data_IF_922310428453
#
_entry.id   IF_922310428453
#
_cell.length_a   1.000
_cell.length_b   1.000
_cell.length_c   1.000
_cell.angle_alpha   90.00
_cell.angle_beta   90.00
_cell.angle_gamma   90.00
#
_symmetry.space_group_name_H-M   'P 1'
#
loop_
_entity.id
_entity.type
_entity.pdbx_description
1 polymer ?
#
# COMPACT_ATOMS: atom_id res chain seq x y z
N UNK A 1 4.12 -6.32 -9.70
CA UNK A 1 3.73 -5.08 -9.38
C UNK A 1 2.21 -5.27 -8.84
N UNK A 2 1.43 -6.00 -8.82
CA UNK A 2 0.52 -6.30 -8.38
C UNK A 2 0.52 -7.31 -7.13
N UNK A 3 1.44 -7.72 -6.99
CA UNK A 3 1.96 -8.99 -5.75
C UNK A 3 2.84 -7.77 -4.43
N UNK A 4 3.35 -6.99 -4.78
CA UNK A 4 3.75 -6.23 -3.67
C UNK A 4 3.03 -5.36 -2.95
N UNK A 5 1.66 -4.87 -3.89
CA UNK A 5 0.64 -3.85 -3.63
C UNK A 5 -0.59 -4.90 -3.14
N UNK A 6 -0.40 -6.10 -2.85
CA UNK A 6 -1.27 -6.98 -2.05
C UNK A 6 -0.05 -7.21 -1.37
N UNK A 7 -0.86 -6.34 0.08
CA UNK A 7 0.11 -5.86 1.50
C UNK A 7 -1.17 -6.67 2.53
N UNK A 8 -0.30 -7.07 3.54
CA UNK A 8 -1.56 -7.68 4.38
C UNK A 8 -2.48 -6.20 4.67
N UNK A 9 -2.20 -5.40 4.82
CA UNK A 9 -3.68 -4.22 5.72
C UNK A 9 -4.11 -3.91 4.26
N UNK A 10 -3.81 -4.35 2.73
CA UNK A 10 -4.86 -4.11 1.92
C UNK A 10 -6.48 -4.65 1.85
N UNK A 11 -6.87 -5.88 2.28
CA UNK A 11 -7.99 -6.36 2.50
C UNK A 11 -8.42 -5.81 3.38
N UNK A 12 -7.59 -5.41 4.90
CA UNK A 12 -8.43 -4.69 5.91
C UNK A 12 -8.98 -3.04 5.45
N UNK A 13 -8.08 -2.86 4.87
CA UNK A 13 -8.56 -1.39 4.34
C UNK A 13 -9.68 -1.66 3.32
N UNK A 14 -10.06 -2.08 2.77
CA UNK A 14 -11.12 -2.43 1.57
C UNK A 14 -12.44 -3.08 2.10
N UNK A 15 -12.09 -3.75 3.25
CA UNK A 15 -13.58 -4.29 4.14
C UNK A 15 -14.16 -3.24 5.05
N UNK A 16 -13.04 -2.36 5.71
CA UNK A 16 -12.93 -1.40 6.43
C UNK A 16 -14.53 -0.30 5.67
N UNK A 17 -13.30 -0.13 4.22
CA UNK A 17 -14.21 0.84 4.28
C UNK A 17 -15.48 0.77 3.40
N UNK A 18 -15.78 -0.83 2.80
CA UNK A 18 -17.00 -1.14 2.67
C UNK A 18 -18.19 -1.24 3.49
N UNK A 19 -17.86 -1.40 4.88
CA UNK A 19 -18.36 -1.71 5.86
C UNK A 19 -18.73 0.21 6.42
N UNK A 20 -18.14 1.10 6.00
CA UNK A 20 -18.11 2.54 7.13
C UNK A 20 -18.97 2.90 5.66
N UNK A 21 -18.88 2.70 4.18
CA UNK A 21 -19.49 4.00 3.60
C UNK A 21 -19.85 2.62 1.96
N UNK A 22 -20.12 1.36 2.43
CA UNK A 22 -20.47 0.80 1.33
C UNK A 22 -19.45 0.68 -0.16
N UNK A 23 -19.94 0.02 -1.10
CA UNK A 23 -18.97 -0.51 -2.25
C UNK A 23 -18.47 1.08 -3.17
N UNK A 24 -19.61 2.13 -2.88
CA UNK A 24 -19.43 3.27 -3.24
C UNK A 24 -18.01 4.10 -2.83
N UNK A 25 -17.60 3.48 -1.46
CA UNK A 25 -16.40 4.12 -0.19
C UNK A 25 -15.15 3.76 -1.13
N UNK A 26 -15.06 2.38 -2.04
CA UNK A 26 -14.09 2.08 -2.78
C UNK A 26 -13.59 2.84 -4.22
N UNK A 27 -14.33 3.84 -3.99
CA UNK A 27 -13.79 4.92 -5.53
C UNK A 27 -12.24 5.95 -4.33
N UNK A 28 -12.50 6.08 -3.37
CA UNK A 28 -11.46 6.66 -2.54
C UNK A 28 -9.77 5.02 -3.69
N UNK A 29 -9.83 3.95 -3.64
CA UNK A 29 -8.89 3.26 -3.96
C UNK A 29 -9.36 3.01 -5.65
N UNK A 30 -10.98 2.82 -6.19
CA UNK A 30 -10.70 2.61 -7.39
C UNK A 30 -10.23 4.13 -8.90
N UNK A 31 -10.22 5.23 -8.07
CA UNK A 31 -9.81 6.82 -8.54
C UNK A 31 -8.07 6.33 -9.21
N UNK A 32 -7.30 5.53 -8.57
CA UNK A 32 -5.85 5.29 -8.93
C UNK A 32 -5.63 5.11 -10.14
N UNK A 33 -6.81 3.99 -10.29
CA UNK A 33 -6.75 3.70 -11.62
C UNK A 33 -6.11 4.51 -12.65
N UNK A 34 -6.65 5.71 -12.85
CA UNK A 34 -6.60 7.13 -13.31
C UNK A 34 -5.12 7.29 -13.90
N UNK A 35 -4.45 7.42 -12.27
CA UNK A 35 -3.52 7.51 -11.81
C UNK A 35 -2.25 6.16 -13.01
N UNK A 36 -2.86 5.40 -12.68
CA UNK A 36 -2.27 4.23 -13.50
C UNK A 36 -1.98 4.12 -15.02
N UNK A 37 -3.17 4.67 -15.20
CA UNK A 37 -3.42 4.41 -16.44
C UNK A 37 -2.46 5.49 -17.62
N UNK A 38 -2.49 6.47 -16.76
CA UNK A 38 -1.65 7.68 -17.27
C UNK A 38 0.20 7.11 -16.87
N UNK A 39 0.25 6.55 -16.10
CA UNK A 39 1.50 5.51 -16.44
C UNK A 39 1.56 4.97 -17.26
N UNK A 40 0.75 3.87 -17.78
CA UNK A 40 0.87 3.26 -18.90
C UNK A 40 0.92 4.14 -20.17
N UNK A 41 0.62 5.08 -20.42
CA UNK A 41 0.71 5.68 -21.57
C UNK A 41 1.05 6.18 -22.11
N UNK A 42 2.00 7.26 -20.93
CA UNK A 42 3.04 8.38 -21.17
C UNK A 42 4.18 8.09 -20.31
N UNK A 43 4.46 7.10 -19.15
CA UNK A 43 5.54 6.86 -18.34
C UNK A 43 6.32 5.79 -18.39
N UNK A 44 5.45 4.36 -18.94
CA UNK A 44 6.32 3.53 -19.09
C UNK A 44 7.37 3.26 -19.67
N UNK A 45 7.17 3.78 -21.08
CA UNK A 45 8.18 3.66 -21.95
C UNK A 45 9.53 4.49 -21.30
N UNK A 46 9.03 5.83 -20.99
CA UNK A 46 9.97 7.06 -20.43
C UNK A 46 10.89 6.58 -19.16
N UNK A 47 9.99 6.12 -18.39
CA UNK A 47 10.48 5.09 -17.29
C UNK A 47 11.79 4.44 -17.44
N UNK A 48 11.54 3.05 -18.37
CA UNK A 48 11.96 2.27 -19.06
C UNK A 48 13.40 2.49 -19.76
N UNK A 49 13.05 3.83 -20.58
CA UNK A 49 14.08 4.34 -21.63
C UNK A 49 15.20 4.93 -20.69
N UNK A 50 15.04 6.22 -19.82
CA UNK A 50 16.12 6.99 -18.76
C UNK A 50 17.32 5.81 -18.01
N UNK A 51 17.06 4.39 -18.24
CA UNK A 51 18.38 3.58 -17.98
C UNK A 51 18.98 4.09 -16.13
N UNK A 52 17.97 4.89 -15.74
CA UNK A 52 18.70 4.89 -14.04
C UNK A 52 18.35 4.10 -13.50
N UNK A 53 19.25 3.89 -12.38
CA UNK A 53 19.08 2.52 -11.08
C UNK A 53 17.79 3.44 -10.23
N UNK A 54 17.71 3.97 -9.80
CA UNK A 54 16.78 4.80 -9.02
C UNK A 54 15.69 5.80 -9.58
N UNK A 55 14.84 5.66 -9.42
CA UNK A 55 13.93 6.91 -9.50
C UNK A 55 14.28 8.48 -9.22
N UNK A 56 15.04 8.39 -8.12
CA UNK A 56 15.54 9.83 -7.77
C UNK A 56 17.21 9.47 -8.35
N UNK A 57 17.75 8.65 -9.12
CA UNK A 57 18.72 9.42 -9.92
C UNK A 57 18.20 10.19 -11.46
N UNK A 58 16.78 10.01 -11.44
CA UNK A 58 16.36 10.55 -12.87
C UNK A 58 16.03 12.02 -12.25
N UNK A 59 16.22 12.33 -11.23
CA UNK A 59 16.00 14.59 -11.00
C UNK A 59 17.70 14.45 -11.07
N UNK A 60 18.17 14.24 -10.92
CA UNK A 60 19.78 14.76 -11.72
C UNK A 60 19.90 14.19 -12.70
N UNK A 61 19.33 13.96 -13.69
CA UNK A 61 19.13 13.40 -15.36
C UNK A 61 18.38 14.95 -15.44
N UNK A 62 17.34 15.27 -15.03
CA UNK A 62 16.51 16.25 -15.48
C UNK A 62 16.97 17.56 -15.27
N UNK A 63 17.31 17.37 -14.13
CA UNK A 63 17.75 19.03 -13.44
C UNK A 63 19.47 18.66 -13.31
N UNK A 64 20.14 20.24 -13.32
CA UNK A 64 21.33 20.15 -13.34
C UNK A 64 21.98 21.13 -12.11
N UNK A 65 22.77 20.81 -11.69
CA UNK A 65 23.63 21.87 -10.33
C UNK A 65 23.70 21.23 -9.25
N UNK A 66 23.52 21.90 -8.33
CA UNK A 66 24.09 21.33 -6.80
C UNK A 66 22.31 21.62 -6.13
N UNK A 67 21.37 22.19 -6.76
CA UNK A 67 19.85 22.26 -6.62
C UNK A 67 19.50 20.95 -6.69
N UNK A 68 19.99 20.08 -7.90
CA UNK A 68 19.67 19.12 -8.19
C UNK A 68 19.76 17.74 -7.31
N UNK A 69 21.50 18.18 -7.19
CA UNK A 69 21.76 17.15 -5.32
C UNK A 69 21.09 17.25 -4.61
N UNK A 70 20.76 18.69 -4.44
CA UNK A 70 19.73 18.43 -2.94
C UNK A 70 18.72 18.06 -2.74
N UNK A 71 17.78 18.03 -3.86
CA UNK A 71 16.65 17.57 -4.22
C UNK A 71 16.24 15.58 -4.04
N UNK A 72 17.58 15.52 -4.68
CA UNK A 72 17.99 14.22 -4.42
C UNK A 72 17.91 13.14 -3.04
N UNK A 73 19.03 14.03 -2.70
CA UNK A 73 19.06 14.21 -0.98
C UNK A 73 17.80 14.07 -0.05
N UNK A 74 16.88 15.90 -0.22
CA UNK A 74 15.73 15.50 0.55
C UNK A 74 14.93 14.61 0.16
N UNK A 75 14.48 13.90 -1.48
CA UNK A 75 13.33 12.64 -1.24
C UNK A 75 13.91 11.44 -0.92
N UNK A 76 15.37 11.52 -1.09
CA UNK A 76 15.45 10.20 -0.10
C UNK A 76 15.32 9.95 1.12
N UNK A 77 14.92 11.05 2.02
CA UNK A 77 14.77 11.18 3.31
C UNK A 77 13.49 10.98 3.30
N UNK A 78 12.66 12.08 2.92
CA UNK A 78 11.32 12.22 2.53
C UNK A 78 10.65 11.12 2.12
N UNK A 79 10.96 10.17 0.94
CA UNK A 79 10.27 9.40 0.72
C UNK A 79 10.90 7.89 1.20
N UNK A 80 12.08 7.61 0.77
CA UNK A 80 12.74 6.92 1.22
C UNK A 80 12.69 6.28 2.99
N UNK A 81 12.58 7.56 3.43
CA UNK A 81 12.64 7.30 5.56
C UNK A 81 10.83 7.30 5.69
N UNK A 82 10.44 8.55 5.90
CA UNK A 82 9.04 8.87 6.49
C UNK A 82 8.15 8.78 5.98
N UNK A 83 7.69 8.49 4.41
CA UNK A 83 6.75 7.45 3.98
C UNK A 83 6.66 5.96 4.17
N UNK A 84 7.90 5.54 3.68
CA UNK A 84 8.30 4.27 4.18
C UNK A 84 8.02 3.77 5.67
N UNK A 85 8.28 4.49 6.60
CA UNK A 85 7.87 4.14 8.08
C UNK A 85 6.40 3.94 8.28
N UNK A 86 5.84 4.86 7.60
CA UNK A 86 4.02 5.10 7.58
C UNK A 86 3.28 4.49 6.91
N UNK A 87 3.56 3.70 5.73
CA UNK A 87 3.43 3.01 4.66
C UNK A 87 3.79 1.46 5.44
N UNK A 88 4.62 1.07 6.39
CA UNK A 88 5.12 0.04 7.30
C UNK A 88 4.08 0.05 8.31
N UNK A 89 4.24 0.93 8.95
CA UNK A 89 3.48 0.81 9.95
C UNK A 89 1.75 0.70 10.08
N UNK A 90 0.82 1.08 8.72
CA UNK A 90 -0.04 0.39 8.34
C UNK A 90 -0.11 -1.22 8.17
N UNK A 91 1.17 -1.67 7.49
CA UNK A 91 1.05 -3.33 7.29
C UNK A 91 1.58 -3.70 8.70
N UNK A 92 2.02 -3.26 9.88
CA UNK A 92 2.58 -3.41 10.68
C UNK A 92 0.67 -3.61 11.71
N UNK A 93 0.11 -2.66 11.46
CA UNK A 93 -0.94 -2.64 12.41
C UNK A 93 -2.21 -3.68 11.75
N UNK A 94 -2.02 -4.08 10.21
CA UNK A 94 -2.71 -5.39 10.22
C UNK A 94 -1.79 -6.85 10.42
N UNK A 95 -0.81 -6.62 10.69
CA UNK A 95 0.00 -7.62 11.04
C UNK A 95 -1.03 -8.14 12.57
N UNK A 96 -0.93 -6.98 13.58
CA UNK A 96 -1.17 -6.73 14.66
C UNK A 96 -2.34 -7.31 15.33
N UNK A 97 -3.69 -7.12 14.21
CA UNK A 97 -5.01 -7.35 13.98
C UNK A 97 -5.02 -8.41 13.86
N UNK A 98 -4.34 -9.67 12.78
CA UNK A 98 -4.04 -10.39 11.89
C UNK A 98 -3.47 -11.42 12.99
N UNK A 99 -2.46 -10.99 13.49
CA UNK A 99 -2.09 -11.66 14.68
C UNK A 99 -2.72 -12.26 16.17
N UNK A 100 -3.72 -11.50 16.48
CA UNK A 100 -4.34 -11.22 17.67
C UNK A 100 -5.85 -12.02 17.33
N UNK A 101 -6.51 -11.97 16.57
CA UNK A 101 -7.66 -12.79 15.74
C UNK A 101 -7.24 -14.14 15.31
N UNK A 102 -6.20 -14.78 14.97
CA UNK A 102 -5.78 -15.88 14.45
C UNK A 102 -4.89 -16.68 15.50
N UNK A 103 -4.02 -15.85 16.41
CA UNK A 103 -3.57 -16.69 17.75
C UNK A 103 -3.45 -16.19 18.80
N UNK A 104 -4.32 -15.19 18.53
CA UNK A 104 -4.32 -14.39 20.41
C UNK A 104 -3.14 -13.40 21.21
N UNK A 105 -2.02 -13.37 19.87
CA UNK A 105 -0.73 -12.60 20.03
C UNK A 105 -1.39 -11.17 20.74
N UNK A 106 -0.49 -10.92 21.64
CA UNK A 106 -0.54 -9.04 21.65
C UNK A 106 0.74 -8.86 20.71
N UNK A 107 -0.12 -7.24 20.59
CA UNK A 107 0.73 -6.71 19.76
C UNK A 107 1.96 -6.58 19.79
N UNK A 108 2.72 -6.34 20.80
CA UNK A 108 4.13 -6.61 21.23
C UNK A 108 5.34 -7.76 20.56
N UNK A 109 4.05 -9.33 20.61
CA UNK A 109 4.67 -10.30 20.48
C UNK A 109 4.38 -10.38 18.82
N UNK A 110 3.41 -10.01 18.40
CA UNK A 110 2.93 -9.67 16.60
C UNK A 110 4.26 -9.08 16.52
N UNK A 111 4.46 -8.20 16.70
CA UNK A 111 5.38 -6.86 16.09
C UNK A 111 7.04 -7.89 16.09
N UNK A 112 7.21 -8.26 17.12
CA UNK A 112 8.42 -8.88 17.51
C UNK A 112 8.33 -9.90 16.38
N UNK A 113 7.69 -11.29 16.49
CA UNK A 113 7.87 -12.02 15.16
C UNK A 113 7.93 -11.70 14.00
N UNK A 114 6.69 -11.14 13.61
CA UNK A 114 7.08 -9.82 12.07
C UNK A 114 8.49 -9.18 11.92
N UNK A 115 8.56 -8.61 12.96
CA UNK A 115 9.60 -7.92 12.18
C UNK A 115 11.55 -9.04 12.37
N UNK A 116 11.49 -9.33 12.91
CA UNK A 116 12.45 -10.86 13.17
C UNK A 116 12.53 -11.68 11.95
N UNK A 117 11.69 -11.89 11.52
CA UNK A 117 11.28 -12.88 10.20
C UNK A 117 11.87 -11.88 9.07
N UNK A 118 11.03 -10.82 8.97
CA UNK A 118 10.82 -10.20 8.10
C UNK A 118 12.36 -9.08 8.03
N UNK A 119 13.39 -8.37 8.67
CA UNK A 119 14.30 -8.02 8.64
C UNK A 119 15.47 -9.60 8.28
N UNK A 120 15.56 -10.78 9.02
CA UNK A 120 16.34 -11.97 8.61
C UNK A 120 15.90 -12.07 6.80
N UNK A 121 14.47 -11.71 6.54
CA UNK A 121 14.42 -12.03 5.09
C UNK A 121 14.87 -10.83 4.06
N UNK A 122 14.75 -10.06 4.29
CA UNK A 122 15.82 -8.41 3.91
C UNK A 122 16.51 -8.39 3.58
N UNK A 123 17.63 -9.19 4.94
CA UNK A 123 18.64 -9.22 4.57
C UNK A 123 19.56 -10.46 3.68
N UNK A 124 18.71 -11.30 3.43
CA UNK A 124 18.98 -12.47 2.19
C UNK A 124 18.61 -11.98 1.06
N UNK A 125 17.37 -11.38 0.55
CA UNK A 125 17.07 -10.94 -0.47
C UNK A 125 17.20 -10.50 -0.93
N UNK A 126 18.04 -10.61 -2.56
CA UNK A 126 18.26 -9.76 -3.89
C UNK A 126 16.89 -9.21 -4.80
N UNK A 127 16.77 -8.00 -5.75
CA UNK A 127 14.97 -7.93 -6.52
C UNK A 127 15.08 -9.00 -7.18
N UNK A 128 15.96 -10.00 -7.80
CA UNK A 128 15.31 -10.89 -8.52
C UNK A 128 14.47 -12.17 -7.72
N UNK A 129 14.94 -12.40 -6.66
CA UNK A 129 14.93 -13.21 -5.45
C UNK A 129 13.61 -12.73 -5.12
N UNK A 130 13.33 -11.61 -4.53
CA UNK A 130 11.96 -11.11 -4.20
C UNK A 130 10.85 -11.03 -5.56
N UNK A 131 11.42 -10.90 -6.32
CA UNK A 131 9.92 -10.98 -7.77
C UNK A 131 9.61 -12.07 -8.06
N UNK A 132 10.45 -13.49 -7.87
CA UNK A 132 10.16 -15.06 -8.08
C UNK A 132 9.27 -14.87 -7.04
N UNK A 133 9.61 -14.96 -5.81
CA UNK A 133 8.47 -15.39 -4.57
C UNK A 133 7.14 -14.35 -4.91
N UNK A 134 7.16 -13.27 -5.21
CA UNK A 134 6.36 -12.15 -5.01
C UNK A 134 5.07 -12.75 -6.06
N UNK A 135 5.71 -13.15 -7.50
CA UNK A 135 4.63 -14.38 -8.41
C UNK A 135 4.13 -15.36 -7.65
N UNK A 136 4.64 -16.22 -7.46
CA UNK A 136 3.91 -17.75 -6.75
C UNK A 136 3.35 -16.90 -5.13
N UNK A 137 4.14 -16.22 -4.43
CA UNK A 137 2.86 -15.86 -2.93
C UNK A 137 1.54 -15.29 -3.77
N UNK A 138 1.21 -14.23 -4.91
CA UNK A 138 0.21 -13.77 -5.56
C UNK A 138 -0.36 -14.77 -5.95
N UNK A 139 0.10 -15.63 -6.54
CA UNK A 139 -1.12 -16.64 -7.17
C UNK A 139 -1.93 -17.18 -5.78
N UNK A 140 -0.89 -17.96 -4.83
CA UNK A 140 -2.08 -18.54 -3.95
C UNK A 140 -2.62 -17.63 -3.23
N UNK A 141 -2.02 -16.28 -3.24
CA UNK A 141 -3.06 -14.95 -2.36
C UNK A 141 -4.61 -14.83 -2.95
N UNK A 142 -4.46 -14.73 -4.21
CA UNK A 142 -5.36 -14.15 -5.08
C UNK A 142 -6.58 -15.75 -5.01
N UNK A 143 -5.70 -16.84 -5.47
CA UNK A 143 -6.36 -18.31 -5.07
C UNK A 143 -7.36 -18.26 -3.33
N UNK A 144 -6.62 -18.15 -2.82
CA UNK A 144 -6.52 -17.65 -1.27
C UNK A 144 -7.90 -17.08 -1.22
N UNK A 145 -7.61 -16.11 -1.72
CA UNK A 145 -8.77 -14.73 -1.44
C UNK A 145 -10.17 -14.82 -1.86
N UNK A 146 -9.86 -15.57 -3.25
CA UNK A 146 -11.30 -16.16 -4.11
C UNK A 146 -11.92 -17.33 -3.32
N UNK A 147 -11.05 -18.45 -2.90
CA UNK A 147 -11.91 -19.24 -2.36
C UNK A 147 -12.00 -19.21 -1.01
N UNK A 148 -11.92 -18.20 -0.05
CA UNK A 148 -12.28 -17.82 1.19
C UNK A 148 -13.62 -17.00 0.80
N UNK A 149 -13.46 -15.98 -0.10
CA UNK A 149 -15.08 -15.41 -0.37
C UNK A 149 -16.09 -16.34 -0.36
N UNK A 150 -15.46 -17.56 -1.76
CA UNK A 150 -16.85 -18.27 -1.86
C UNK A 150 -17.45 -18.84 -0.69
N UNK A 151 -16.53 -19.63 0.35
CA UNK A 151 -16.58 -20.81 1.30
C UNK A 151 -17.87 -19.54 2.13
N UNK A 152 -17.04 -18.10 2.45
CA UNK A 152 -18.15 -17.28 3.50
C UNK A 152 -19.24 -16.87 2.79
N UNK A 153 -19.47 -16.77 1.61
CA UNK A 153 -20.90 -16.53 0.87
C UNK A 153 -21.55 -18.13 1.47
N UNK A 154 -21.11 -19.57 1.83
CA UNK A 154 -21.86 -20.33 1.49
C UNK A 154 -22.34 -20.70 2.82
N UNK A 155 -21.62 -19.95 4.13
CA UNK A 155 -22.05 -19.91 5.37
C UNK A 155 -23.47 -19.96 5.70
N UNK A 156 -24.09 -20.33 6.38
CA UNK A 156 -25.51 -20.30 6.73
C UNK A 156 -26.31 -19.46 6.85
N UNK A 157 -25.22 -18.26 7.30
CA UNK A 157 -26.29 -16.73 7.98
C UNK A 157 -25.98 -15.86 6.80
N UNK A 158 -25.24 -15.85 5.73
CA UNK A 158 -24.88 -15.34 4.63
C UNK A 158 -25.67 -16.18 3.01
N UNK A 159 -25.69 -17.35 3.37
CA UNK A 159 -26.77 -18.78 2.41
C UNK A 159 -26.81 -17.97 0.88
N UNK A 160 -25.39 -17.24 0.46
CA UNK A 160 -25.15 -16.90 -1.15
C UNK A 160 -25.69 -15.49 -1.40
N UNK A 161 -25.14 -15.51 -2.57
CA UNK A 161 -24.52 -13.60 -2.78
C UNK A 161 -25.91 -12.82 -3.12
N UNK A 162 -26.96 -13.99 -3.49
CA UNK A 162 -28.75 -13.20 -3.14
C UNK A 162 -28.92 -12.52 -1.78
N UNK A 163 -29.01 -13.68 -0.94
CA UNK A 163 -29.16 -13.30 0.41
C UNK A 163 -28.52 -11.66 0.88
N UNK A 164 -27.09 -12.29 0.87
CA UNK A 164 -26.20 -11.20 1.07
C UNK A 164 -26.80 -9.74 0.55
N UNK A 165 -26.84 -9.35 -0.67
CA UNK A 165 -27.14 -8.39 -1.56
C UNK A 165 -28.47 -7.80 -1.02
N UNK A 166 -29.22 -8.19 -0.70
CA UNK A 166 -30.84 -8.21 -0.26
C UNK A 166 -31.14 -8.19 1.62
N UNK A 167 -29.91 -8.73 2.20
CA UNK A 167 -29.62 -8.55 3.76
C UNK A 167 -30.28 -6.53 3.97
N UNK A 168 -31.05 -6.54 5.22
CA UNK A 168 -31.12 -5.16 5.63
C UNK A 168 -29.87 -3.98 5.90
N UNK A 169 -28.86 -5.43 6.67
CA UNK A 169 -27.43 -4.15 7.02
C UNK A 169 -26.76 -4.10 5.27
N UNK A 170 -26.98 -4.68 4.20
CA UNK A 170 -26.02 -4.60 3.30
C UNK A 170 -26.45 -4.25 2.36
N UNK A 171 -27.48 -4.00 1.93
CA UNK A 171 -28.29 -3.62 0.93
C UNK A 171 -29.01 -1.85 0.44
N UNK A 172 -28.17 -1.44 1.58
CA UNK A 172 -27.74 0.13 1.34
C UNK A 172 -26.47 0.48 0.82
N UNK A 173 -25.53 -0.32 1.50
CA UNK A 173 -24.10 -0.09 0.79
C UNK A 173 -23.49 -1.13 0.14
N UNK A 174 -24.76 -1.38 -1.14
CA UNK A 174 -24.32 -2.34 -2.48
C UNK A 174 -24.00 -1.23 -3.62
N UNK A 175 -24.53 0.12 -3.59
CA UNK A 175 -24.71 0.79 -4.75
C UNK A 175 -23.14 1.03 -4.87
N UNK A 176 -22.80 1.06 -6.34
CA UNK A 176 -21.28 1.72 -6.71
C UNK A 176 -20.73 2.89 -6.71
N UNK A 177 -22.17 3.56 -6.73
CA UNK A 177 -22.00 5.18 -6.52
C UNK A 177 -22.86 5.72 -5.16
N UNK A 178 -22.34 6.62 -4.65
CA UNK A 178 -23.00 7.26 -3.49
C UNK A 178 -24.09 8.25 -3.86
N UNK A 179 -24.79 8.63 -2.61
CA UNK A 179 -26.35 8.83 -2.56
C UNK A 179 -25.59 10.38 -3.08
N UNK A 180 -26.23 10.75 -4.17
CA UNK A 180 -26.31 11.90 -4.60
C UNK A 180 -27.03 13.33 -4.04
N UNK A 181 -27.92 13.10 -3.11
CA UNK A 181 -28.61 14.03 -1.86
C UNK A 181 -27.68 14.19 -0.85
N UNK A 182 -26.63 13.75 -0.49
CA UNK A 182 -25.33 13.57 0.31
C UNK A 182 -24.29 14.33 -0.21
N UNK A 183 -24.26 15.44 -0.61
CA UNK A 183 -23.35 16.24 -0.81
C UNK A 183 -21.84 15.95 -0.16
N UNK A 184 -21.62 15.86 1.26
CA UNK A 184 -20.59 15.35 2.26
C UNK A 184 -19.94 13.98 1.84
N UNK A 185 -20.96 13.35 1.61
CA UNK A 185 -20.52 11.79 1.18
C UNK A 185 -19.94 11.63 -0.53
N UNK A 186 -20.57 12.17 -0.78
CA UNK A 186 -20.59 12.47 -2.77
C UNK A 186 -19.39 13.15 -2.96
N UNK A 187 -19.02 14.48 -1.95
CA UNK A 187 -17.66 14.82 -2.26
C UNK A 187 -16.60 14.25 -1.85
N UNK A 188 -16.81 13.35 -0.52
CA UNK A 188 -15.82 12.94 -0.12
C UNK A 188 -14.80 11.67 -0.54
N UNK A 189 -16.07 10.59 -1.11
CA UNK A 189 -15.63 9.19 -1.24
C UNK A 189 -15.18 9.10 -2.82
N UNK A 190 -16.28 9.74 -3.77
CA UNK A 190 -16.43 10.15 -5.03
C UNK A 190 -16.01 11.28 -5.91
N UNK A 191 -16.22 12.49 -5.21
CA UNK A 191 -15.93 13.77 -6.67
C UNK A 191 -14.98 13.65 -6.37
N UNK A 192 -13.83 13.80 -4.90
CA UNK A 192 -12.65 14.24 -4.36
C UNK A 192 -11.73 13.44 -4.98
N UNK A 193 -11.94 11.89 -5.28
CA UNK A 193 -11.42 10.93 -5.59
C UNK A 193 -10.78 10.91 -7.19
N UNK A 194 -11.77 11.17 -7.68
CA UNK A 194 -11.83 11.41 -9.36
C UNK A 194 -11.22 12.21 -10.14
N UNK A 195 -11.90 13.72 -9.55
CA UNK A 195 -12.03 14.97 -9.73
C UNK A 195 -10.16 15.35 -9.23
N UNK A 196 -9.84 15.34 -8.10
CA UNK A 196 -8.62 15.95 -7.48
C UNK A 196 -7.67 14.79 -7.10
N UNK A 197 -7.80 13.68 -6.62
CA UNK A 197 -6.77 12.82 -5.59
C UNK A 197 -5.88 11.78 -6.51
N UNK A 198 -6.49 11.52 -7.61
CA UNK A 198 -6.01 10.25 -8.31
C UNK A 198 -4.36 11.17 -9.02
N UNK A 199 -4.27 12.52 -9.00
CA UNK A 199 -3.60 13.48 -9.89
C UNK A 199 -2.54 14.71 -9.04
N UNK A 200 -3.49 14.35 -7.93
CA UNK A 200 -2.85 15.82 -7.10
C UNK A 200 -1.57 15.21 -5.93
N UNK A 201 -1.97 14.03 -5.60
CA UNK A 201 -1.88 12.84 -4.39
C UNK A 201 -0.58 12.10 -4.46
N UNK A 202 0.77 12.02 -3.69
CA UNK A 202 1.51 11.13 -4.27
C UNK A 202 1.12 9.40 -3.04
N UNK A 203 0.74 8.74 -3.88
CA UNK A 203 0.68 7.72 -3.10
C UNK A 203 1.40 5.97 -3.67
N UNK A 204 2.10 5.30 -2.66
CA UNK A 204 3.08 4.43 -3.03
C UNK A 204 2.32 3.24 -3.83
N UNK A 205 2.67 3.18 -4.80
CA UNK A 205 1.93 2.16 -6.40
C UNK A 205 1.68 2.77 -7.05
N UNK A 206 0.93 4.37 -6.83
CA UNK A 206 -0.31 5.37 -7.69
C UNK A 206 0.72 6.41 -7.41
N UNK A 207 1.91 6.36 -8.00
CA UNK A 207 2.90 8.24 -7.96
C UNK A 207 2.40 8.72 -9.68
N UNK A 208 1.79 10.09 -9.37
CA UNK A 208 1.03 10.30 -10.67
C UNK A 208 1.89 10.35 -11.82
N UNK A 209 3.13 10.72 -11.55
CA UNK A 209 4.25 10.47 -12.42
C UNK A 209 4.96 9.04 -13.06
N UNK A 210 4.77 8.22 -12.43
CA UNK A 210 4.47 6.53 -12.08
C UNK A 210 6.05 6.16 -11.74
N UNK A 211 6.71 6.75 -10.82
CA UNK A 211 7.72 6.82 -9.82
C UNK A 211 7.61 5.50 -9.01
N UNK A 212 8.46 6.09 -8.22
CA UNK A 212 8.25 4.93 -6.30
C UNK A 212 8.87 3.83 -7.11
N UNK A 213 8.95 2.24 -6.22
CA UNK A 213 8.67 1.08 -6.52
C UNK A 213 8.10 0.22 -7.99
N UNK A 214 7.09 0.93 -8.49
CA UNK A 214 6.67 0.59 -9.84
C UNK A 214 7.69 1.08 -10.93
N UNK A 215 8.23 2.42 -11.02
CA UNK A 215 9.31 2.87 -11.41
C UNK A 215 10.60 1.85 -11.73
N UNK A 216 10.86 1.21 -10.58
CA UNK A 216 12.04 0.65 -10.39
C UNK A 216 11.55 -0.96 -10.96
N UNK A 217 10.38 -1.34 -10.80
CA UNK A 217 9.75 -2.27 -12.35
C UNK A 217 9.74 -2.16 -13.39
N UNK A 218 9.25 -1.33 -13.84
CA UNK A 218 9.52 -0.76 -14.89
C UNK A 218 10.88 -1.01 -15.55
N UNK A 219 12.17 -0.24 -15.09
CA UNK A 219 13.41 -0.05 -15.19
C UNK A 219 13.98 -1.78 -15.50
N UNK A 220 13.46 -2.73 -14.25
CA UNK A 220 14.04 -4.11 -14.71
C UNK A 220 12.87 -4.77 -15.96
N UNK A 221 12.42 -4.32 -16.66
CA UNK A 221 11.68 -4.72 -17.65
C UNK A 221 12.48 -4.80 -18.65
N UNK A 222 12.41 -6.24 -19.82
CA UNK A 222 12.94 -6.27 -20.64
C UNK A 222 13.76 -4.88 -21.80
N UNK A 223 12.21 -4.40 -22.10
CA UNK A 223 12.29 -3.40 -23.14
C UNK A 223 11.07 -2.39 -22.76
N UNK A 224 10.52 -1.13 -23.58
CA UNK A 224 9.67 -0.12 -23.24
C UNK A 224 8.32 -1.27 -23.24
N UNK A 225 8.00 -2.00 -24.37
CA UNK A 225 7.27 -2.82 -24.79
C UNK A 225 6.34 -3.48 -23.53
N UNK A 226 7.41 -4.27 -23.03
CA UNK A 226 7.38 -5.23 -21.69
C UNK A 226 7.10 -4.32 -20.25
N UNK A 227 7.44 -3.40 -20.39
CA UNK A 227 7.32 -2.50 -19.39
C UNK A 227 5.67 -1.72 -19.50
N UNK A 228 5.66 -1.39 -20.51
CA UNK A 228 3.70 -0.78 -20.41
C UNK A 228 2.90 -1.77 -20.46
N UNK A 229 3.32 -3.16 -20.92
CA UNK A 229 2.27 -4.38 -20.60
C UNK A 229 2.31 -4.64 -19.39
N UNK A 230 3.23 -4.58 -18.62
CA UNK A 230 3.67 -4.89 -17.32
C UNK A 230 2.55 -3.66 -16.01
N UNK A 231 2.82 -2.99 -16.56
CA UNK A 231 1.97 -1.99 -15.76
C UNK A 231 0.43 -1.78 -16.36
N UNK A 232 -0.07 -2.09 -17.67
CA UNK A 232 -1.07 -2.27 -17.63
C UNK A 232 -1.90 -3.77 -17.29
N UNK A 233 -1.31 -4.15 -17.27
CA UNK A 233 -1.70 -5.90 -16.42
C UNK A 233 -1.93 -5.93 -15.01
N UNK A 234 -0.81 -4.62 -14.30
CA UNK A 234 -1.22 -4.20 -12.85
C UNK A 234 -2.07 -3.34 -12.39
N UNK A 235 -2.98 -2.70 -13.22
CA UNK A 235 -3.87 -2.01 -13.33
C UNK A 235 -5.23 -2.54 -13.48
N UNK A 236 -5.65 -3.63 -14.46
CA UNK A 236 -6.30 -4.75 -14.63
C UNK A 236 -6.56 -5.47 -13.47
N UNK A 237 -5.09 -6.51 -12.76
CA UNK A 237 -5.44 -7.12 -11.80
C UNK A 237 -5.57 -6.59 -10.35
N UNK A 238 -5.00 -5.00 -9.85
CA UNK A 238 -5.03 -4.28 -9.20
C UNK A 238 -6.11 -3.46 -8.55
N UNK A 239 -6.75 -2.97 -9.07
CA UNK A 239 -8.09 -2.63 -9.21
C UNK A 239 -9.46 -3.15 -9.95
N UNK A 240 -8.86 -3.78 -10.92
CA UNK A 240 -10.65 -4.70 -11.57
C UNK A 240 -10.47 -6.07 -10.86
N UNK A 241 -9.84 -6.52 -10.82
CA UNK A 241 -9.58 -7.99 -10.26
C UNK A 241 -9.54 -8.37 -8.41
N UNK A 242 -8.48 -7.46 -7.96
CA UNK A 242 -7.90 -8.49 -6.60
C UNK A 242 -9.19 -7.23 -5.61
N UNK A 243 -10.13 -6.79 -5.78
CA UNK A 243 -10.52 -5.85 -4.31
C UNK A 243 -11.70 -6.38 -4.18
N UNK A 244 -12.36 -7.18 -5.07
CA UNK A 244 -13.11 -8.03 -5.35
C UNK A 244 -13.97 -8.91 -4.00
N UNK A 245 -12.70 -9.82 -4.00
CA UNK A 245 -13.06 -11.20 -2.61
C UNK A 245 -13.10 -10.36 -1.59
N UNK A 246 -12.32 -8.94 -1.41
CA UNK A 246 -12.30 -8.12 -0.12
C UNK A 246 -14.00 -7.29 0.29
N UNK A 247 -14.11 -7.06 -0.95
CA UNK A 247 -15.48 -6.01 -0.49
C UNK A 247 -16.47 -6.92 -0.33
N UNK A 248 -16.61 -8.92 -0.72
CA UNK A 248 -17.95 -9.48 -0.69
C UNK A 248 -17.43 -9.30 0.75
N UNK A 249 -16.11 -9.93 1.39
CA UNK A 249 -16.20 -10.05 3.07
C UNK A 249 -16.46 -8.83 3.65
N UNK A 250 -16.26 -7.78 2.69
CA UNK A 250 -16.59 -6.85 4.04
C UNK A 250 -18.18 -6.93 3.79
N UNK A 251 -18.69 -7.10 3.00
CA UNK A 251 -20.04 -6.99 2.68
C UNK A 251 -20.51 -7.96 3.71
N UNK A 252 -20.08 -9.29 3.66
CA UNK A 252 -20.53 -10.34 4.83
C UNK A 252 -20.11 -10.12 5.90
N UNK A 253 -19.36 -9.55 6.40
CA UNK A 253 -19.37 -8.88 7.77
C UNK A 253 -19.79 -8.53 8.62
N UNK A 254 -21.03 -7.29 7.84
CA UNK A 254 -22.08 -6.58 8.09
C UNK A 254 -23.67 -7.71 8.72
N UNK A 255 -23.44 -8.76 8.26
CA UNK A 255 -24.44 -9.87 8.45
C UNK A 255 -23.62 -10.14 9.68
N UNK A 256 -22.31 -10.75 9.91
CA UNK A 256 -22.03 -12.12 10.89
C UNK A 256 -21.69 -10.97 12.12
N UNK A 257 -20.94 -9.50 11.79
CA UNK A 257 -20.86 -8.80 13.27
C UNK A 257 -21.30 -7.35 12.58
N UNK A 258 -22.60 -7.01 12.70
CA UNK A 258 -22.93 -6.00 12.62
C UNK A 258 -22.59 -4.79 12.92
N UNK A 259 -21.80 -4.41 14.03
CA UNK A 259 -21.27 -3.43 14.74
C UNK A 259 -20.21 -3.63 15.26
N UNK A 260 -19.78 -2.49 15.93
CA UNK A 260 -18.32 -2.95 16.65
C UNK A 260 -18.35 -3.64 17.85
N UNK A 261 -19.26 -3.30 18.25
CA UNK A 261 -19.54 -4.31 19.81
C UNK A 261 -19.86 -5.77 19.34
N UNK A 262 -20.17 -6.00 18.15
CA UNK A 262 -19.98 -8.01 18.24
C UNK A 262 -18.74 -8.23 17.85
N UNK A 263 -17.98 -7.34 17.06
CA UNK A 263 -16.46 -7.34 17.25
C UNK A 263 -15.89 -7.59 18.24
N UNK A 264 -15.90 -6.69 19.23
CA UNK A 264 -15.30 -6.43 20.62
C UNK A 264 -15.78 -7.89 21.54
N UNK A 265 -16.55 -7.99 21.51
CA UNK A 265 -17.28 -9.28 21.82
C UNK A 265 -16.79 -10.59 21.01
N UNK A 266 -16.36 -10.57 20.44
CA UNK A 266 -16.19 -11.78 19.73
C UNK A 266 -14.18 -11.85 20.06
N UNK A 267 -13.79 -10.78 20.05
CA UNK A 267 -12.23 -10.63 20.14
C UNK A 267 -11.95 -9.89 21.62
N UNK A 268 -12.45 -10.09 22.59
CA UNK A 268 -12.35 -9.45 24.25
C UNK A 268 -10.96 -9.31 24.26
N UNK A 269 -9.80 -9.57 23.97
CA UNK A 269 -8.49 -9.76 24.20
C UNK A 269 -7.33 -9.01 23.33
N UNK A 270 -8.22 -8.73 22.41
CA UNK A 270 -7.80 -7.21 21.68
C UNK A 270 -7.94 -5.76 22.65
N UNK A 271 -6.77 -5.39 22.47
CA UNK A 271 -6.95 -4.14 22.72
C UNK A 271 -8.14 -3.17 21.89
N UNK A 272 -9.22 -2.66 22.99
CA UNK A 272 -10.46 -1.99 22.23
C UNK A 272 -9.67 -0.95 21.19
N UNK A 273 -8.79 -0.15 21.07
CA UNK A 273 -8.59 0.81 20.26
C UNK A 273 -8.18 0.26 18.83
N UNK A 274 -8.29 -1.15 18.48
CA UNK A 274 -7.88 -1.78 17.48
C UNK A 274 -9.26 -2.25 16.98
N UNK A 275 -10.77 -2.46 17.71
CA UNK A 275 -11.60 -2.93 16.99
C UNK A 275 -12.20 -2.00 16.79
N UNK A 276 -12.02 -1.41 15.38
CA UNK A 276 -12.58 -0.63 14.18
C UNK A 276 -13.00 -1.68 12.62
N UNK A 277 -13.72 -0.91 12.11
CA UNK A 277 -14.30 -1.82 10.81
C UNK A 277 -13.35 -2.38 9.71
N UNK A 278 -11.87 -1.80 9.70
CA UNK A 278 -10.83 -2.71 9.22
C UNK A 278 -10.78 -3.97 9.69
N UNK A 279 -11.21 -4.40 11.42
CA UNK A 279 -10.63 -5.80 12.23
C UNK A 279 -11.80 -6.86 11.18
N UNK A 280 -12.89 -6.26 10.73
CA UNK A 280 -13.72 -7.15 9.75
C UNK A 280 -13.25 -8.53 9.12
N UNK A 281 -12.04 -7.96 8.41
CA UNK A 281 -11.79 -8.94 7.69
C UNK A 281 -11.05 -10.19 8.18
N UNK A 282 -10.15 -10.07 8.67
CA UNK A 282 -9.25 -11.18 9.67
C UNK A 282 -10.10 -11.76 10.60
N UNK A 283 -11.36 -11.12 11.10
CA UNK A 283 -12.81 -12.25 12.03
C UNK A 283 -13.11 -12.66 11.12
N UNK A 284 -13.45 -12.41 9.82
CA UNK A 284 -14.33 -13.32 8.93
C UNK A 284 -13.42 -14.59 8.67
N UNK A 285 -12.45 -14.62 8.18
CA UNK A 285 -11.07 -15.77 8.65
C UNK A 285 -11.19 -16.71 9.17
N UNK A 286 -11.53 -16.35 10.56
CA UNK A 286 -11.96 -17.21 11.35
C UNK A 286 -13.10 -18.46 11.15
N UNK A 287 -14.02 -18.43 10.39
CA UNK A 287 -14.92 -18.93 9.95
C UNK A 287 -14.53 -20.23 8.96
N UNK A 288 -13.04 -19.85 8.30
CA UNK A 288 -12.77 -21.19 7.07
C UNK A 288 -12.07 -22.00 7.72
N UNK A 289 -12.41 -22.88 7.13
CA UNK A 289 -11.87 -24.49 7.91
C UNK A 289 -10.38 -24.92 7.55
N UNK A 290 -9.63 -25.22 8.75
CA UNK A 290 -8.40 -25.10 8.91
C UNK A 290 -7.33 -25.36 7.75
N UNK A 291 -7.45 -26.13 6.48
CA UNK A 291 -6.74 -26.25 5.50
C UNK A 291 -6.59 -24.50 4.38
N UNK A 292 -8.12 -24.53 4.27
CA UNK A 292 -8.16 -22.84 3.59
C UNK A 292 -7.54 -21.88 4.71
N UNK A 293 -7.76 -22.01 5.91
CA UNK A 293 -7.25 -21.20 6.96
C UNK A 293 -5.92 -20.84 6.85
N UNK A 294 -5.28 -21.94 6.79
CA UNK A 294 -3.76 -22.05 6.47
C UNK A 294 -2.77 -21.70 5.23
N UNK A 295 -3.68 -21.80 4.64
CA UNK A 295 -3.38 -20.90 3.01
C UNK A 295 -3.53 -19.65 3.27
N UNK A 296 -4.54 -19.00 3.36
CA UNK A 296 -4.86 -17.65 3.66
C UNK A 296 -4.04 -16.81 4.42
N UNK A 297 -3.97 -17.65 5.97
CA UNK A 297 -2.94 -16.93 6.59
C UNK A 297 -1.31 -16.82 5.63
N UNK A 298 -1.22 -17.98 5.55
CA UNK A 298 0.09 -18.08 4.88
C UNK A 298 0.98 -16.93 3.74
N UNK A 299 -0.50 -16.86 2.85
CA UNK A 299 -0.09 -15.98 1.80
C UNK A 299 -0.25 -14.33 2.38
N UNK A 300 -0.97 -14.24 3.32
CA UNK A 300 -1.04 -13.05 4.07
C UNK A 300 0.34 -12.32 4.82
N UNK A 301 0.60 -13.80 5.42
CA UNK A 301 2.16 -13.65 6.21
C UNK A 301 3.46 -13.31 5.12
N UNK A 302 2.90 -13.99 3.67
CA UNK A 302 3.68 -13.60 2.74
C UNK A 302 3.99 -12.30 2.03
N UNK A 303 2.57 -11.58 1.88
CA UNK A 303 2.13 -10.61 1.36
C UNK A 303 3.02 -9.52 2.37
N UNK A 304 2.65 -9.43 3.94
CA UNK A 304 3.51 -8.89 4.91
C UNK A 304 5.08 -8.89 4.73
N UNK A 305 5.48 -9.76 4.07
CA UNK A 305 7.25 -9.45 4.19
C UNK A 305 7.10 -9.47 3.00
N UNK A 306 6.73 -9.58 1.83
CA UNK A 306 6.88 -8.90 0.30
C UNK A 306 6.54 -6.98 0.44
N UNK A 307 6.04 -6.50 1.21
CA UNK A 307 5.72 -5.71 1.25
C UNK A 307 6.58 -4.55 2.41
N UNK A 308 7.22 -4.89 3.24
CA UNK A 308 7.91 -4.68 4.35
C UNK A 308 9.52 -4.52 4.00
N UNK A 309 9.84 -6.14 2.96
CA UNK A 309 10.81 -6.24 2.19
C UNK A 309 11.08 -4.94 1.52
N UNK A 310 9.97 -4.87 0.59
CA UNK A 310 9.71 -4.03 -0.73
C UNK A 310 10.85 -2.30 0.08
N UNK A 311 9.67 -2.22 1.37
CA UNK A 311 9.58 -0.45 1.63
C UNK A 311 11.21 -0.69 2.21
N UNK A 312 11.92 -1.34 3.30
CA UNK A 312 13.03 -1.78 3.57
C UNK A 312 13.99 -1.49 2.88
N UNK A 313 14.07 -2.58 1.91
CA UNK A 313 15.04 -2.43 0.81
C UNK A 313 14.85 -1.28 -0.13
N UNK A 314 14.34 -0.64 -0.94
CA UNK A 314 13.89 0.57 -1.36
C UNK A 314 14.09 1.64 -0.42
N UNK A 315 13.99 1.53 0.72
CA UNK A 315 14.17 3.00 1.67
C UNK A 315 15.75 3.18 1.93
N UNK A 316 16.50 1.90 1.89
CA UNK A 316 17.50 1.82 2.69
C UNK A 316 18.63 1.95 1.33
N UNK A 317 18.44 1.57 0.07
CA UNK A 317 18.69 2.09 -0.90
C UNK A 317 18.96 3.39 -1.49
N UNK A 318 17.76 4.43 -1.24
CA UNK A 318 17.92 5.90 -0.83
C UNK A 318 18.75 6.15 0.04
N UNK A 319 18.67 5.66 0.94
CA UNK A 319 19.64 6.32 2.64
C UNK A 319 20.75 6.15 2.17
N UNK A 320 21.32 4.54 1.42
CA UNK A 320 22.70 4.38 1.19
C UNK A 320 23.05 5.42 -0.13
N UNK A 321 22.32 4.94 -1.19
CA UNK A 321 22.98 5.95 -2.54
C UNK A 321 22.61 7.56 -3.16
N UNK A 322 21.83 7.48 -2.44
CA UNK A 322 20.80 9.05 -2.45
C UNK A 322 21.30 10.05 -1.52
N UNK A 323 21.57 9.49 -0.19
CA UNK A 323 21.82 10.21 0.60
C UNK A 323 23.32 9.97 1.25
N UNK A 324 23.53 8.98 1.95
CA UNK A 324 24.66 8.79 2.44
C UNK A 324 26.23 8.91 1.43
N UNK A 325 26.11 8.28 0.55
CA UNK A 325 27.05 7.89 -0.53
C UNK A 325 27.16 9.09 -1.15
N UNK A 326 26.26 10.40 -1.67
CA UNK A 326 25.94 11.56 -2.12
C UNK A 326 26.39 12.23 -1.36
N UNK A 327 26.26 12.58 -0.20
CA UNK A 327 26.54 13.88 0.35
C UNK A 327 27.33 13.25 1.72
N UNK A 328 27.13 12.47 2.66
CA UNK A 328 27.93 12.22 3.84
C UNK A 328 29.55 11.40 3.26
N UNK A 329 29.47 10.65 2.68
CA UNK A 329 30.56 9.62 2.23
C UNK A 329 30.93 9.18 1.02
N UNK A 330 31.37 10.35 0.22
CA UNK A 330 31.42 10.21 -1.37
C UNK A 330 32.28 8.56 -2.06
N UNK A 331 32.91 8.37 -0.77
CA UNK A 331 34.30 7.57 -1.53
C UNK A 331 34.03 6.03 -0.55
N UNK A 332 32.63 6.09 -0.06
CA UNK A 332 32.07 5.04 0.67
C UNK A 332 33.20 3.73 0.38
N UNK A 333 33.19 2.92 0.54
CA UNK A 333 33.38 1.59 0.44
C UNK A 333 32.31 0.61 0.39
N UNK A 334 32.27 -0.16 -0.58
CA UNK A 334 31.07 -1.11 -0.50
C UNK A 334 30.66 -1.89 0.82
N UNK A 335 31.52 -2.44 2.04
CA UNK A 335 31.50 -2.71 3.13
C UNK A 335 30.73 -1.70 4.05
N UNK A 336 30.93 -0.29 4.16
CA UNK A 336 30.16 0.64 4.45
C UNK A 336 28.80 0.71 4.02
N UNK A 337 28.44 0.92 2.71
CA UNK A 337 27.29 1.03 2.35
C UNK A 337 26.67 0.07 2.53
N UNK A 338 26.81 -1.31 2.77
CA UNK A 338 26.48 -2.35 2.96
C UNK A 338 25.87 -1.97 5.16
N UNK A 339 26.74 -2.04 5.47
CA UNK A 339 26.16 -1.48 7.19
C UNK A 339 25.83 -0.44 7.30
N UNK A 340 25.49 0.86 6.54
CA UNK A 340 24.75 1.74 6.43
C UNK A 340 23.07 1.42 6.27
N UNK A 341 23.23 0.55 5.39
CA UNK A 341 22.06 -0.13 4.51
C UNK A 341 21.27 -1.00 5.25
N UNK A 342 22.11 -1.79 5.98
CA UNK A 342 21.16 -2.78 7.44
C UNK A 342 20.86 -1.80 8.73
N UNK A 343 21.56 -0.92 8.71
CA UNK A 343 21.84 -0.19 10.39
C UNK A 343 19.77 0.83 9.75
N UNK A 344 20.19 1.35 8.47
CA UNK A 344 19.03 2.16 7.83
C UNK A 344 17.27 0.76 8.18
N UNK A 345 17.90 -0.47 7.99
CA UNK A 345 16.55 -1.71 7.75
C UNK A 345 16.35 -1.43 9.24
N UNK A 346 17.39 -1.92 9.89
CA UNK A 346 16.48 -1.90 11.52
C UNK A 346 15.71 -0.89 12.16
N UNK A 347 16.18 0.95 12.04
CA UNK A 347 15.98 1.77 12.05
C UNK A 347 14.44 2.19 11.81
N UNK A 348 14.39 1.87 10.70
CA UNK A 348 13.02 2.22 10.04
C UNK A 348 11.96 1.20 10.34
N UNK A 349 12.29 -0.31 10.35
CA UNK A 349 11.40 -1.28 10.97
C UNK A 349 11.06 -1.00 12.44
N UNK A 350 11.78 -0.76 13.01
CA UNK A 350 11.64 0.15 14.69
C UNK A 350 10.72 1.25 14.66
N UNK A 351 11.09 1.49 14.03
CA UNK A 351 9.65 3.11 13.97
C UNK A 351 8.59 2.99 12.92
N UNK A 352 8.63 1.63 12.38
CA UNK A 352 7.19 1.38 11.44
C UNK A 352 6.53 0.84 12.61
N UNK A 353 7.49 -0.54 13.90
CA UNK A 353 6.76 -1.25 14.81
C UNK A 353 6.25 0.10 16.29
N UNK A 354 7.13 1.41 16.29
CA UNK A 354 6.16 1.85 17.16
C UNK A 354 5.46 2.84 16.81
N UNK A 355 5.31 3.32 15.48
CA UNK A 355 4.40 3.93 15.18
C UNK A 355 3.13 2.94 14.61
N UNK A 356 2.81 1.81 14.26
CA UNK A 356 1.86 1.16 14.05
C UNK A 356 1.40 0.66 15.95
N UNK A 357 1.84 0.92 16.47
CA UNK A 357 0.71 1.26 18.47
C UNK A 357 0.11 2.33 18.68
N UNK A 358 0.26 3.04 17.81
CA UNK A 358 -0.62 4.44 17.93
C UNK A 358 -1.38 4.66 16.52
N UNK A 359 -1.35 3.65 15.57
CA UNK A 359 -2.90 4.09 14.45
C UNK A 359 -3.62 2.96 15.21
N UNK A 360 -4.97 3.29 14.68
CA UNK A 360 -6.00 3.02 15.25
C UNK A 360 -6.84 1.82 13.64
N UNK A 361 -6.38 2.19 12.75
CA UNK A 361 -6.99 1.48 11.39
C UNK A 361 -6.48 1.86 10.61
N UNK A 362 -6.73 1.18 9.50
CA UNK A 362 -5.70 1.19 8.34
C UNK A 362 -6.54 2.56 7.54
N UNK A 363 -7.62 3.00 7.34
CA UNK A 363 -8.04 4.04 7.02
C UNK A 363 -6.84 5.37 7.43
N UNK A 364 -7.13 5.69 8.44
CA UNK A 364 -5.90 7.00 9.03
C UNK A 364 -5.28 7.30 8.83
N UNK A 365 -4.63 6.37 8.39
CA UNK A 365 -2.87 6.18 7.82
C UNK A 365 -2.76 6.37 6.67
N UNK A 366 -4.02 5.41 5.76
CA UNK A 366 -4.40 5.50 4.37
C UNK A 366 -4.68 7.39 4.08
N UNK A 367 -5.54 7.86 4.88
CA UNK A 367 -5.72 9.39 4.67
C UNK A 367 -4.43 10.11 4.78
N UNK A 368 -3.86 10.07 5.72
CA UNK A 368 -2.56 11.08 5.99
C UNK A 368 -1.89 10.57 5.01
N UNK A 369 -1.58 9.70 4.24
CA UNK A 369 -0.46 9.46 3.78
C UNK A 369 -1.22 10.30 2.08
N UNK A 370 -2.16 10.39 1.96
CA UNK A 370 -2.85 10.97 0.97
C UNK A 370 -2.78 12.15 0.83
N UNK A 371 -2.87 12.93 2.45
CA UNK A 371 -2.72 14.11 3.11
C UNK A 371 -1.65 14.81 2.82
N UNK A 372 -0.59 14.12 3.18
CA UNK A 372 0.41 14.20 3.51
C UNK A 372 1.24 14.69 1.59
N UNK A 373 0.69 13.83 0.55
CA UNK A 373 1.07 13.54 -0.44
C UNK A 373 0.37 14.77 -1.51
N UNK A 374 -0.24 15.47 -1.00
CA UNK A 374 -1.68 16.22 -1.66
C UNK A 374 -0.63 17.67 -2.48
N UNK A 375 -0.69 18.03 -3.66
CA UNK A 375 -0.13 19.30 -4.24
C UNK A 375 1.21 19.08 -4.90
N UNK A 376 1.70 17.51 -4.25
CA UNK A 376 2.60 17.40 -5.15
C UNK A 376 2.50 16.91 -6.75
N UNK A 377 1.88 16.07 -6.83
CA UNK A 377 1.57 15.48 -8.04
C UNK A 377 1.21 15.61 -9.17
N UNK A 378 0.93 17.03 -9.56
CA UNK A 378 0.71 17.77 -11.15
C UNK A 378 2.82 18.09 -11.17
N UNK A 379 3.49 18.65 -10.20
CA UNK A 379 4.78 18.73 -10.62
C UNK A 379 5.16 16.98 -11.02
N UNK A 380 4.89 16.09 -10.38
CA UNK A 380 5.78 14.75 -10.85
C UNK A 380 4.76 14.23 -12.33
N UNK A 381 3.55 14.94 -12.58
CA UNK A 381 3.25 14.60 -14.14
C UNK A 381 3.94 15.51 -14.97
N UNK A 382 4.22 16.93 -14.76
CA UNK A 382 4.39 18.44 -15.81
C UNK A 382 5.91 17.97 -15.83
N UNK A 383 6.76 17.26 -14.88
CA UNK A 383 8.12 17.56 -14.69
C UNK A 383 8.73 16.98 -16.18
N UNK A 384 8.52 16.07 -16.70
CA UNK A 384 8.54 15.08 -18.18
C UNK A 384 8.49 15.90 -19.43
N UNK A 385 7.29 16.98 -19.31
CA UNK A 385 7.06 17.90 -20.70
C UNK A 385 7.29 19.09 -20.31
N UNK A 386 7.51 19.56 -19.31
CA UNK A 386 7.66 20.95 -18.74
C UNK A 386 8.53 21.47 -18.37
N UNK A 387 9.64 22.08 -19.29
CA UNK A 387 11.21 22.77 -19.17
C UNK A 387 10.96 23.87 -17.58
N UNK A 388 10.42 24.37 -17.20
CA UNK A 388 9.66 25.58 -15.91
C UNK A 388 9.68 25.06 -14.96
N UNK A 389 9.40 23.56 -14.47
CA UNK A 389 9.69 22.56 -13.39
C UNK A 389 10.56 22.54 -13.05
N UNK A 390 11.37 23.06 -11.68
CA UNK A 390 12.67 22.83 -11.08
C UNK A 390 12.66 22.38 -9.86
N UNK A 391 13.90 22.37 -9.13
CA UNK A 391 13.91 21.15 -7.82
C UNK A 391 13.48 22.32 -6.67
N UNK A 392 13.61 23.43 -7.00
CA UNK A 392 12.55 24.15 -5.42
C UNK A 392 11.24 24.10 -5.89
N UNK A 393 10.25 24.15 -6.71
CA UNK A 393 9.00 23.84 -7.24
C UNK A 393 8.80 22.86 -6.85
N UNK A 394 9.62 21.63 -6.54
CA UNK A 394 9.38 19.99 -6.19
C UNK A 394 9.35 20.08 -4.53
N UNK A 395 10.50 21.03 -4.06
CA UNK A 395 10.49 20.81 -2.63
C UNK A 395 9.70 21.67 -1.85
N UNK A 396 9.47 22.76 -2.18
CA UNK A 396 8.13 23.56 -1.94
C UNK A 396 7.15 22.93 -2.06
N UNK A 397 6.39 22.20 -2.71
CA UNK A 397 5.16 21.78 -3.26
C UNK A 397 5.61 20.30 -1.91
N UNK A 398 6.58 19.66 -1.97
CA UNK A 398 6.34 18.31 -0.70
C UNK A 398 6.27 18.98 0.98
N UNK A 399 7.21 20.40 0.81
CA UNK A 399 7.09 20.51 2.41
C UNK A 399 6.09 21.79 2.69
N UNK A 400 5.57 22.21 1.87
CA UNK A 400 4.35 22.85 2.09
C UNK A 400 3.08 21.72 2.21
N UNK A 401 3.18 20.71 2.23
CA UNK A 401 2.08 19.31 1.89
C UNK A 401 2.24 18.57 3.12
N UNK A 402 3.51 18.76 3.89
CA UNK A 402 3.45 18.19 4.86
C UNK A 402 3.56 18.84 6.31
N UNK A 403 3.50 20.45 5.96
CA UNK A 403 3.27 21.56 6.94
C UNK A 403 1.51 21.50 7.01
N UNK A 404 0.75 21.52 5.60
CA UNK A 404 -0.79 22.08 5.60
C UNK A 404 -1.33 20.44 6.58
N UNK A 405 -0.58 19.06 6.15
CA UNK A 405 -1.00 18.29 6.75
C UNK A 405 -1.13 18.06 8.15
#
# INVERSE_FOLDING_TARGET
>A
MVATTFAADTPNLVAGIVRETGVAGNWEWWAFLLTGMLTVFFYARLWRRSGVTTDLEFYELRYQGKSAAFLRGFRAIYLGVIFNIIIMATVCLAAIKIGNVMFNFTAGETLWIASIVTVLYSLLGGLKGVLITDFIQFIIAMVGSIWATMYILDLPEVNGMQNLITHPNVASKINLLPDFSNTELMMGIFLIPLAVQWWSTWYPGAEPGGGGYVAQRMLAAKDEKNATWAVLFFNLAHYALRPWPWIIIGLASLIIYPNLESLATAFPNLDPKFVKDDLSYPAMLTFLPAGLLGLVITSLIAAFMSTISTHLNWGSSYVVNDFYARFVKKDASEKQKIIVGRISIVIMMACAGLLSLVLEQAKDAFDLVIQIGAGSGLLFILRWFWHRINPWSEITAMASSLIIA
#
